data_IF_282770713164
#
_entry.id   IF_282770713164
#
_cell.length_a   1.000
_cell.length_b   1.000
_cell.length_c   1.000
_cell.angle_alpha   90.00
_cell.angle_beta   90.00
_cell.angle_gamma   90.00
#
_symmetry.space_group_name_H-M   'P 1'
#
loop_
_entity.id
_entity.type
_entity.pdbx_description
1 polymer ?
#
# COMPACT_ATOMS: atom_id res chain seq x y z
N UNK A 1 34.83 5.18 37.30
CA UNK A 1 33.64 4.48 37.72
C UNK A 1 33.04 4.84 36.05
N UNK A 2 33.21 5.89 35.77
CA UNK A 2 32.79 6.85 34.35
C UNK A 2 33.48 6.23 33.18
N UNK A 3 34.48 6.06 33.33
CA UNK A 3 35.21 4.70 32.05
C UNK A 3 35.03 3.53 31.71
N UNK A 4 34.62 2.84 32.91
CA UNK A 4 33.99 1.31 32.81
C UNK A 4 32.49 1.46 32.15
N UNK A 5 31.85 2.50 32.39
CA UNK A 5 30.41 2.80 32.44
C UNK A 5 30.31 3.29 30.12
N UNK A 6 31.35 3.71 29.94
CA UNK A 6 31.40 3.96 28.49
C UNK A 6 31.70 2.32 27.87
N UNK A 7 32.66 1.97 28.67
CA UNK A 7 33.25 0.61 28.08
C UNK A 7 32.68 -0.06 28.03
N UNK A 8 31.37 -0.16 28.85
CA UNK A 8 30.46 -0.87 28.80
C UNK A 8 29.17 -0.85 27.91
N UNK A 9 29.18 0.06 26.95
CA UNK A 9 28.58 0.67 25.80
C UNK A 9 27.26 1.07 26.33
N UNK A 10 26.88 1.59 26.92
CA UNK A 10 25.27 1.90 27.43
C UNK A 10 24.71 2.40 25.87
N UNK A 11 23.22 1.75 25.84
CA UNK A 11 22.28 1.64 24.81
C UNK A 11 21.20 1.80 24.94
N UNK A 12 20.31 2.85 24.42
CA UNK A 12 19.08 3.26 24.54
C UNK A 12 18.57 2.80 23.10
N UNK A 13 17.32 2.01 23.54
CA UNK A 13 16.45 2.10 22.41
C UNK A 13 15.73 3.09 22.22
N UNK A 14 15.60 3.58 20.94
CA UNK A 14 14.90 5.03 20.35
C UNK A 14 13.60 4.22 20.50
N UNK A 15 12.65 5.17 20.55
CA UNK A 15 11.17 4.79 20.05
C UNK A 15 10.80 4.14 18.48
N UNK A 16 10.16 2.84 18.65
CA UNK A 16 10.14 2.22 17.31
C UNK A 16 9.50 2.95 16.54
N UNK A 17 10.53 3.58 15.16
CA UNK A 17 9.76 4.87 14.28
C UNK A 17 9.01 3.50 13.90
N UNK A 18 7.78 4.07 13.53
CA UNK A 18 7.12 3.29 12.54
C UNK A 18 7.52 3.66 11.25
N UNK A 19 8.98 3.51 10.50
CA UNK A 19 9.14 3.71 9.00
C UNK A 19 8.15 2.92 8.78
N UNK A 20 6.97 3.31 7.50
CA UNK A 20 5.96 2.52 7.35
C UNK A 20 6.33 2.21 6.01
N UNK A 21 6.58 1.05 6.00
CA UNK A 21 7.10 0.70 4.73
C UNK A 21 6.25 0.85 3.73
N UNK A 22 7.28 1.30 2.21
CA UNK A 22 6.24 1.95 1.06
C UNK A 22 5.36 0.30 0.67
N UNK A 23 4.14 0.90 0.32
CA UNK A 23 3.49 -0.13 -0.47
C UNK A 23 3.29 0.05 -1.53
N UNK A 24 3.25 -1.23 -2.49
CA UNK A 24 3.32 -1.17 -3.67
C UNK A 24 1.73 -1.46 -3.91
N UNK A 25 1.02 -0.45 -4.64
CA UNK A 25 -1.00 -0.49 -4.86
C UNK A 25 -1.07 -0.71 -5.58
N UNK A 26 -1.16 -1.57 -6.59
CA UNK A 26 -1.88 -1.99 -8.24
C UNK A 26 -3.55 -1.86 -7.86
N UNK A 27 -3.89 -0.90 -8.94
CA UNK A 27 -5.67 -0.77 -9.06
C UNK A 27 -5.97 -1.79 -10.75
N UNK A 28 -6.86 -2.87 -10.20
CA UNK A 28 -7.01 -3.21 -11.73
C UNK A 28 -8.65 -2.61 -11.90
N UNK A 29 -8.87 -1.60 -12.72
CA UNK A 29 -10.20 -1.52 -13.07
C UNK A 29 -11.33 -1.70 -14.15
N UNK A 30 -11.94 -2.22 -13.58
CA UNK A 30 -12.70 -3.06 -14.57
C UNK A 30 -13.69 -1.25 -16.03
N UNK A 31 -13.13 -1.55 -16.89
CA UNK A 31 -13.90 -0.71 -17.92
C UNK A 31 -14.63 -1.39 -19.33
N UNK A 32 -15.24 -2.59 -18.85
CA UNK A 32 -16.35 -2.87 -19.06
C UNK A 32 -17.82 -2.54 -19.94
N UNK A 33 -18.10 -2.78 -20.48
CA UNK A 33 -18.93 -1.75 -20.81
C UNK A 33 -20.74 -1.63 -19.80
N UNK A 34 -20.20 -2.57 -18.94
CA UNK A 34 -21.42 -2.82 -17.78
C UNK A 34 -21.21 -1.03 -16.87
N UNK A 35 -19.78 -0.88 -16.66
CA UNK A 35 -19.42 0.03 -15.85
C UNK A 35 -19.93 1.97 -16.18
N UNK A 36 -20.30 1.89 -17.33
CA UNK A 36 -20.93 2.85 -17.89
C UNK A 36 -22.37 3.06 -17.28
N UNK A 37 -23.04 1.58 -16.23
CA UNK A 37 -24.48 2.21 -15.80
C UNK A 37 -24.59 3.46 -14.72
N UNK A 38 -25.49 3.87 -14.67
CA UNK A 38 -25.83 5.02 -13.58
C UNK A 38 -25.56 4.23 -11.71
N UNK A 39 -24.45 5.39 -11.58
CA UNK A 39 -24.33 4.92 -10.06
C UNK A 39 -24.72 6.32 -8.97
N UNK A 40 -25.68 6.45 -8.52
CA UNK A 40 -25.55 7.74 -7.91
C UNK A 40 -26.01 8.68 -8.87
N UNK A 41 -25.16 10.20 -8.57
CA UNK A 41 -25.34 11.57 -9.70
C UNK A 41 -24.40 11.37 -11.15
N UNK A 42 -23.63 10.47 -11.59
CA UNK A 42 -22.83 9.82 -12.44
C UNK A 42 -23.12 8.32 -12.77
N UNK A 43 -21.84 7.58 -12.98
CA UNK A 43 -22.09 6.32 -14.16
C UNK A 43 -20.76 5.38 -12.57
N UNK A 44 -21.07 4.29 -12.85
CA UNK A 44 -19.52 3.50 -12.09
C UNK A 44 -18.45 4.10 -12.05
N UNK A 45 -17.89 3.72 -13.49
CA UNK A 45 -16.57 4.47 -13.60
C UNK A 45 -16.21 5.43 -13.34
N UNK A 46 -16.65 6.54 -13.56
CA UNK A 46 -16.89 8.19 -13.09
C UNK A 46 -16.66 7.78 -11.31
N UNK A 47 -17.69 7.33 -10.49
CA UNK A 47 -17.38 6.97 -9.51
C UNK A 47 -15.99 6.67 -8.71
N UNK A 48 -15.63 4.96 -9.52
CA UNK A 48 -15.00 4.48 -9.27
C UNK A 48 -13.32 5.20 -9.33
N UNK A 49 -13.17 6.20 -10.16
CA UNK A 49 -12.41 7.06 -10.45
C UNK A 49 -12.12 8.36 -9.64
N UNK A 50 -13.55 9.02 -9.27
CA UNK A 50 -13.27 9.59 -8.30
C UNK A 50 -12.93 9.11 -6.42
N UNK A 51 -13.30 7.78 -6.54
CA UNK A 51 -12.80 7.27 -4.84
C UNK A 51 -11.65 7.14 -4.91
N UNK A 52 -10.79 6.90 -6.14
CA UNK A 52 -9.76 6.20 -6.25
C UNK A 52 -8.73 7.60 -6.34
N UNK A 53 -9.34 8.83 -6.95
CA UNK A 53 -8.64 9.56 -6.63
C UNK A 53 -7.97 10.20 -5.31
N UNK A 54 -9.53 10.66 -4.66
CA UNK A 54 -9.47 10.42 -2.86
C UNK A 54 -8.27 9.40 -2.18
N UNK A 55 -8.59 8.46 -2.57
CA UNK A 55 -7.64 7.25 -1.60
C UNK A 55 -6.23 7.96 -2.11
N UNK A 56 -5.70 8.24 -3.51
CA UNK A 56 -4.72 8.68 -3.57
C UNK A 56 -4.00 9.68 -2.86
N UNK A 57 -4.89 10.53 -2.65
CA UNK A 57 -4.91 12.19 -1.56
C UNK A 57 -4.39 11.60 0.12
N UNK A 58 -4.84 10.30 0.57
CA UNK A 58 -4.30 9.85 1.82
C UNK A 58 -3.15 9.15 2.10
N UNK A 59 -3.21 8.46 0.75
CA UNK A 59 -2.03 7.25 0.86
C UNK A 59 -0.63 8.04 0.60
N UNK A 60 0.19 8.76 1.19
CA UNK A 60 1.56 9.62 0.64
C UNK A 60 2.60 8.45 0.58
N UNK A 61 3.13 8.49 0.03
CA UNK A 61 4.27 7.77 -0.10
C UNK A 61 4.17 6.44 -0.23
N UNK A 62 3.62 5.82 -0.70
CA UNK A 62 3.56 4.54 -1.82
C UNK A 62 3.05 4.58 -3.25
N UNK A 63 3.83 3.56 -3.49
CA UNK A 63 3.32 3.26 -5.16
C UNK A 63 2.99 2.84 -5.87
N UNK A 64 1.97 3.44 -6.87
CA UNK A 64 0.55 3.31 -7.21
C UNK A 64 1.06 2.67 -8.79
N UNK A 65 0.21 2.04 -9.08
CA UNK A 65 0.35 1.49 -11.09
C UNK A 65 -1.82 1.17 -11.08
N UNK A 66 -1.71 1.76 -12.24
CA UNK A 66 -3.17 1.70 -12.81
C UNK A 66 -3.18 0.55 -14.23
N UNK A 67 -3.62 -0.50 -14.07
CA UNK A 67 -4.35 -1.16 -14.88
C UNK A 67 -5.97 -1.11 -15.09
N UNK A 68 -6.00 -1.16 -16.57
CA UNK A 68 -7.61 -1.41 -16.66
C UNK A 68 -7.93 -2.93 -17.26
N UNK A 69 -9.52 -3.10 -17.44
CA UNK A 69 -9.63 -4.53 -18.24
C UNK A 69 -10.65 -4.80 -18.43
N UNK A 70 -11.14 -5.04 -19.23
CA UNK A 70 -12.17 -5.84 -20.21
C UNK A 70 -12.16 -6.74 -21.15
N UNK A 71 -11.95 -6.56 -21.95
CA UNK A 71 -11.85 -8.26 -23.31
C UNK A 71 -10.54 -8.51 -23.05
N UNK A 72 -9.52 -7.15 -22.84
CA UNK A 72 -8.22 -7.23 -22.53
C UNK A 72 -7.85 -6.42 -21.04
N UNK A 73 -6.27 -6.41 -21.18
CA UNK A 73 -6.14 -5.60 -19.96
C UNK A 73 -4.87 -4.78 -20.71
N UNK A 74 -4.49 -3.74 -19.95
CA UNK A 74 -3.89 -2.59 -20.61
C UNK A 74 -3.09 -1.47 -19.08
N UNK A 75 -1.76 -1.69 -18.75
CA UNK A 75 -1.30 -1.00 -17.80
C UNK A 75 -1.28 0.10 -18.57
N UNK A 76 -2.13 1.35 -17.81
CA UNK A 76 -2.50 2.71 -17.96
C UNK A 76 -1.23 3.39 -17.38
N UNK A 77 -0.98 3.40 -15.86
CA UNK A 77 0.07 3.94 -15.14
C UNK A 77 1.41 2.59 -15.28
N UNK A 78 2.32 3.11 -15.15
CA UNK A 78 3.36 2.03 -14.51
C UNK A 78 3.27 2.40 -12.71
N UNK A 79 3.74 1.26 -11.90
CA UNK A 79 3.97 1.68 -10.60
C UNK A 79 5.03 2.70 -10.39
N UNK A 80 4.29 3.98 -10.02
CA UNK A 80 5.12 5.07 -9.39
C UNK A 80 4.53 5.49 -8.37
N UNK A 81 5.33 6.34 -7.34
CA UNK A 81 4.85 7.40 -6.25
C UNK A 81 4.38 8.93 -7.05
N UNK A 82 4.57 8.87 -8.36
CA UNK A 82 3.71 10.31 -8.85
C UNK A 82 2.14 10.09 -9.28
N UNK A 83 1.18 10.23 -8.77
CA UNK A 83 -0.12 10.58 -8.55
C UNK A 83 -0.88 11.53 -9.92
N UNK A 84 0.32 12.00 -10.44
CA UNK A 84 -0.56 13.06 -11.08
C UNK A 84 -1.10 12.32 -12.78
N UNK A 85 -0.27 11.13 -12.86
CA UNK A 85 -0.57 10.47 -14.32
C UNK A 85 -1.92 9.58 -13.96
N UNK A 86 -2.27 9.44 -12.86
CA UNK A 86 -4.10 8.91 -12.43
C UNK A 86 -4.93 10.28 -12.56
N UNK A 87 -4.60 11.20 -12.25
CA UNK A 87 -5.68 12.13 -12.31
C UNK A 87 -5.89 12.77 -13.82
N UNK A 88 -4.95 12.47 -14.96
CA UNK A 88 -5.58 12.61 -15.88
C UNK A 88 -5.96 11.69 -16.85
N UNK A 89 -6.07 10.30 -16.44
CA UNK A 89 -6.49 9.05 -16.96
C UNK A 89 -7.74 8.65 -17.07
N UNK A 90 -9.30 9.86 -16.34
CA UNK A 90 -10.61 9.53 -16.42
C UNK A 90 -11.04 9.67 -17.61
N UNK A 91 -10.71 10.58 -18.65
CA UNK A 91 -11.43 10.99 -20.01
C UNK A 91 -11.21 10.18 -21.23
N UNK A 92 -9.94 9.25 -21.11
CA UNK A 92 -9.65 8.46 -22.10
C UNK A 92 -9.92 7.24 -21.78
N UNK A 93 -10.26 6.64 -20.73
CA UNK A 93 -10.11 5.31 -20.21
C UNK A 93 -11.95 5.08 -20.22
N UNK A 94 -12.42 5.88 -20.18
CA UNK A 94 -13.95 5.71 -19.81
C UNK A 94 -14.48 4.34 -20.90
N UNK A 95 -15.42 3.51 -20.76
CA UNK A 95 -16.15 2.65 -21.18
C UNK A 95 -16.59 3.06 -22.58
N UNK A 96 -17.44 3.87 -22.49
CA UNK A 96 -18.30 4.36 -24.01
C UNK A 96 -17.21 4.79 -25.12
N UNK A 97 -15.45 5.30 -24.47
CA UNK A 97 -14.83 5.71 -25.63
C UNK A 97 -13.85 4.77 -26.18
N UNK A 98 -13.85 3.42 -25.06
CA UNK A 98 -13.38 2.51 -25.51
C UNK A 98 -13.61 1.25 -26.84
N UNK A 99 -12.49 1.01 -27.56
CA UNK A 99 -13.10 -0.26 -28.87
C UNK A 99 -14.04 -1.74 -27.94
N UNK A 100 -15.11 -1.82 -29.02
CA UNK A 100 -15.78 -3.20 -28.41
C UNK A 100 -15.40 -3.87 -28.19
N UNK A 101 -13.82 -4.43 -28.85
CA UNK A 101 -13.26 -5.44 -28.52
C UNK A 101 -12.44 -5.81 -27.50
N UNK A 102 -12.55 -4.49 -27.20
CA UNK A 102 -11.69 -3.91 -25.11
C UNK A 102 -12.45 -4.03 -24.55
N UNK A 103 -14.03 -3.05 -24.25
CA UNK A 103 -15.37 -2.79 -23.37
C UNK A 103 -16.20 -3.80 -23.24
N UNK A 104 -15.97 -4.94 -24.64
CA UNK A 104 -16.77 -6.02 -25.03
C UNK A 104 -16.88 -7.44 -23.87
N UNK A 105 -16.07 -7.55 -22.52
CA UNK A 105 -15.75 -8.47 -21.58
C UNK A 105 -15.34 -8.24 -20.29
N UNK A 106 -14.86 -9.03 -19.55
CA UNK A 106 -15.12 -8.57 -18.22
C UNK A 106 -14.10 -10.18 -18.00
N UNK A 107 -12.59 -10.06 -17.95
CA UNK A 107 -11.46 -11.19 -17.70
C UNK A 107 -10.54 -10.65 -16.63
N UNK A 108 -11.24 -11.34 -15.32
CA UNK A 108 -10.55 -11.12 -14.29
C UNK A 108 -9.56 -11.52 -13.53
N UNK A 109 -9.52 -12.94 -14.44
CA UNK A 109 -8.22 -13.68 -13.86
C UNK A 109 -7.23 -13.29 -14.87
N UNK A 110 -7.26 -13.08 -16.03
CA UNK A 110 -6.18 -12.58 -17.05
C UNK A 110 -5.62 -11.32 -15.95
N UNK A 111 -6.70 -9.97 -15.89
CA UNK A 111 -6.29 -9.29 -15.43
C UNK A 111 -5.21 -9.51 -13.94
N UNK A 112 -5.38 -10.05 -13.19
CA UNK A 112 -4.77 -10.63 -11.85
C UNK A 112 -3.64 -11.37 -12.01
N UNK A 113 -3.63 -12.31 -13.03
CA UNK A 113 -1.98 -12.33 -13.46
C UNK A 113 -1.14 -11.43 -14.12
N UNK A 114 -1.74 -10.34 -14.66
CA UNK A 114 -0.63 -9.87 -15.18
C UNK A 114 -0.42 -8.74 -14.09
N UNK A 115 -1.33 -8.17 -13.29
CA UNK A 115 -1.03 -7.45 -11.82
C UNK A 115 -0.06 -8.12 -11.00
N UNK A 116 0.08 -9.44 -10.87
CA UNK A 116 1.25 -10.54 -10.41
C UNK A 116 1.99 -9.95 -11.35
N UNK A 117 2.53 -10.32 -11.90
CA UNK A 117 3.61 -9.72 -13.08
C UNK A 117 4.45 -8.59 -12.50
N UNK A 118 3.33 -7.81 -12.80
CA UNK A 118 3.80 -6.39 -13.16
C UNK A 118 4.44 -5.80 -11.26
N UNK A 119 3.73 -6.27 -10.28
CA UNK A 119 4.36 -6.24 -9.16
C UNK A 119 5.29 -7.17 -8.35
N UNK A 120 5.66 -8.05 -9.68
CA UNK A 120 6.85 -8.96 -9.06
C UNK A 120 8.17 -7.86 -9.73
N UNK A 121 8.03 -7.13 -10.52
CA UNK A 121 9.08 -6.81 -11.16
C UNK A 121 9.97 -5.40 -9.86
N UNK A 122 9.24 -5.23 -8.39
CA UNK A 122 9.48 -4.69 -7.75
C UNK A 122 10.14 -5.21 -6.45
N UNK A 123 11.29 -5.14 -6.41
CA UNK A 123 12.18 -5.65 -5.20
C UNK A 123 11.60 -5.54 -3.80
N UNK A 124 11.30 -4.81 -3.35
CA UNK A 124 10.92 -3.80 -1.95
C UNK A 124 9.11 -3.78 -1.71
N UNK A 125 8.88 -3.56 -0.34
CA UNK A 125 7.97 -3.23 -0.35
C UNK A 125 6.50 -4.19 -0.48
N UNK A 126 5.23 -4.34 0.24
CA UNK A 126 4.53 -4.88 0.48
C UNK A 126 3.52 -4.56 -0.63
N UNK A 127 3.10 -5.51 -0.93
CA UNK A 127 2.45 -6.21 -2.53
C UNK A 127 0.66 -6.04 -2.24
N UNK A 128 -0.22 -5.10 -2.84
CA UNK A 128 -1.61 -5.02 -2.89
C UNK A 128 -2.02 -4.68 -4.27
N UNK A 129 -3.52 -5.51 -4.62
CA UNK A 129 -4.01 -5.25 -5.22
C UNK A 129 -5.25 -5.06 -5.09
N UNK A 130 -5.93 -3.57 -5.30
CA UNK A 130 -7.63 -3.40 -5.58
C UNK A 130 -8.02 -3.42 -7.03
N UNK A 131 -9.04 -4.16 -6.72
CA UNK A 131 -10.16 -4.82 -8.10
C UNK A 131 -11.09 -4.11 -7.92
N UNK A 132 -11.63 -3.29 -8.60
CA UNK A 132 -12.67 -2.90 -8.72
C UNK A 132 -13.30 -2.98 -10.42
N UNK A 133 -14.27 -3.63 -9.57
CA UNK A 133 -15.33 -4.57 -10.66
C UNK A 133 -16.78 -4.47 -10.51
N UNK A 134 -17.84 -4.44 -11.23
CA UNK A 134 -19.42 -4.78 -11.65
C UNK A 134 -19.89 -6.12 -11.52
N UNK A 135 -19.10 -6.77 -12.24
CA UNK A 135 -19.55 -8.21 -12.67
C UNK A 135 -18.71 -8.90 -12.57
N UNK A 136 -19.15 -10.79 -12.63
CA UNK A 136 -18.50 -11.87 -12.77
C UNK A 136 -17.51 -12.11 -14.14
N UNK A 137 -16.75 -12.71 -13.82
CA UNK A 137 -15.50 -12.98 -14.73
C UNK A 137 -15.80 -14.38 -15.19
N UNK A 138 -15.74 -15.02 -16.81
CA UNK A 138 -15.78 -16.69 -17.00
C UNK A 138 -14.04 -17.31 -16.95
N UNK A 139 -13.54 -16.53 -16.75
CA UNK A 139 -12.44 -17.21 -16.51
C UNK A 139 -11.46 -17.51 -15.39
N UNK A 140 -12.33 -17.12 -13.83
CA UNK A 140 -12.08 -17.41 -12.55
C UNK A 140 -12.75 -18.93 -12.76
N UNK A 141 -13.74 -19.39 -13.23
CA UNK A 141 -14.56 -20.64 -13.10
C UNK A 141 -13.16 -21.47 -13.51
N UNK A 142 -14.49 -23.12 -13.01
CA UNK A 142 -13.42 -24.24 -13.11
C UNK A 142 -11.97 -24.21 -12.11
N UNK A 143 -12.27 -24.02 -10.83
CA UNK A 143 -10.88 -23.95 -10.06
C UNK A 143 -9.64 -22.82 -9.99
N UNK A 144 -10.16 -21.78 -11.87
CA UNK A 144 -8.89 -20.72 -11.85
C UNK A 144 -8.95 -19.95 -10.84
N UNK A 145 -10.04 -19.67 -10.27
CA UNK A 145 -10.09 -18.57 -9.07
C UNK A 145 -9.15 -19.06 -7.83
N UNK A 146 -9.59 -20.51 -7.48
CA UNK A 146 -8.23 -20.89 -6.68
C UNK A 146 -6.79 -21.28 -6.87
N UNK A 147 -6.30 -21.34 -8.31
CA UNK A 147 -4.62 -21.45 -8.65
C UNK A 147 -4.29 -20.13 -8.42
N UNK A 148 -4.97 -19.16 -9.26
CA UNK A 148 -4.89 -17.73 -9.09
C UNK A 148 -4.76 -17.47 -7.97
N UNK A 149 -5.42 -17.10 -6.68
CA UNK A 149 -5.26 -16.58 -5.63
C UNK A 149 -4.47 -17.46 -4.82
N UNK A 150 -3.65 -18.84 -4.99
CA UNK A 150 -2.64 -19.39 -4.29
C UNK A 150 -1.18 -18.75 -4.94
N UNK A 151 -1.36 -18.46 -6.43
CA UNK A 151 -0.29 -17.78 -6.74
C UNK A 151 -0.01 -16.18 -6.02
N UNK A 152 -1.10 -15.55 -6.37
CA UNK A 152 -1.01 -14.66 -5.66
C UNK A 152 -0.14 -14.58 -4.46
N UNK A 153 -1.29 -15.48 -3.25
CA UNK A 153 -1.14 -15.31 -2.16
C UNK A 153 1.00 -16.11 -1.61
N UNK A 154 1.42 -17.07 -2.57
CA UNK A 154 2.90 -17.43 -2.42
C UNK A 154 3.70 -16.55 -2.58
N UNK A 155 3.06 -15.11 -3.49
CA UNK A 155 3.96 -14.05 -3.82
C UNK A 155 3.98 -13.06 -3.06
N UNK A 156 3.49 -12.74 -1.80
CA UNK A 156 2.82 -12.41 -0.90
C UNK A 156 2.30 -10.99 -1.67
N UNK A 157 0.90 -11.25 -2.11
CA UNK A 157 0.03 -10.00 -2.81
C UNK A 157 -1.47 -10.33 -1.86
N UNK A 158 -1.69 -9.42 -1.56
CA UNK A 158 -2.95 -9.11 -1.07
C UNK A 158 -3.71 -8.70 -1.81
N UNK A 159 -5.42 -9.53 -1.91
CA UNK A 159 -6.00 -8.50 -2.87
C UNK A 159 -7.27 -7.92 -2.12
N UNK A 160 -7.19 -6.67 -2.24
CA UNK A 160 -8.48 -6.40 -2.02
C UNK A 160 -9.50 -6.30 -3.05
N UNK A 161 -11.34 -6.34 -3.06
CA UNK A 161 -12.04 -6.23 -4.02
C UNK A 161 -13.23 -5.59 -4.00
N UNK A 162 -13.45 -4.51 -4.58
CA UNK A 162 -14.79 -3.90 -4.56
C UNK A 162 -16.00 -4.18 -5.80
N UNK A 163 -16.96 -4.49 -5.44
CA UNK A 163 -17.92 -5.01 -6.04
C UNK A 163 -18.65 -3.76 -5.87
N UNK A 164 -18.94 -2.75 -7.70
CA UNK A 164 -19.75 -1.63 -7.34
C UNK A 164 -21.15 -2.01 -8.72
N UNK A 165 -22.12 -1.71 -7.52
CA UNK A 165 -23.50 -1.37 -8.13
C UNK A 165 -23.87 -2.53 -6.68
N UNK A 166 -25.57 -3.02 -7.24
CA UNK A 166 -26.45 -3.49 -6.89
C UNK A 166 -26.24 -5.24 -6.65
N UNK A 167 -26.55 -5.88 -6.09
CA UNK A 167 -26.10 -7.56 -5.96
C UNK A 167 -24.94 -7.81 -4.86
N UNK A 168 -25.13 -9.36 -4.88
CA UNK A 168 -23.72 -9.96 -3.90
C UNK A 168 -22.74 -9.97 -4.94
N UNK A 169 -21.45 -9.99 -4.36
CA UNK A 169 -20.10 -9.94 -5.02
C UNK A 169 -19.78 -11.33 -5.47
N UNK A 170 -19.37 -11.80 -6.79
CA UNK A 170 -18.84 -12.68 -7.13
C UNK A 170 -18.61 -13.62 -6.07
N UNK A 171 -19.15 -15.23 -6.07
CA UNK A 171 -18.24 -15.69 -5.03
C UNK A 171 -16.54 -16.27 -5.16
N UNK A 172 -16.47 -16.33 -6.80
CA UNK A 172 -14.98 -16.95 -7.02
C UNK A 172 -14.05 -15.48 -6.92
N UNK A 173 -14.25 -14.53 -6.75
CA UNK A 173 -13.61 -12.88 -6.28
C UNK A 173 -12.95 -13.27 -4.78
N UNK A 174 -14.83 -13.49 -4.22
CA UNK A 174 -14.72 -13.76 -2.38
C UNK A 174 -13.59 -14.67 -2.32
N UNK A 175 -13.30 -15.62 -3.32
CA UNK A 175 -12.61 -16.78 -2.79
C UNK A 175 -11.26 -16.33 -2.85
N UNK A 176 -10.92 -15.55 -4.08
CA UNK A 176 -9.58 -15.04 -4.38
C UNK A 176 -8.58 -13.76 -2.66
N UNK A 177 -9.83 -13.34 -2.75
CA UNK A 177 -9.55 -12.36 -1.66
C UNK A 177 -9.34 -12.53 0.08
N UNK A 178 -10.22 -14.01 0.06
CA UNK A 178 -10.04 -14.98 1.41
C UNK A 178 -8.66 -15.12 1.56
N UNK A 179 -8.43 -15.88 0.12
CA UNK A 179 -7.11 -16.98 0.20
C UNK A 179 -5.80 -15.75 0.06
N UNK A 180 -5.92 -14.96 -0.25
CA UNK A 180 -5.06 -13.94 -0.31
C UNK A 180 -5.23 -12.99 0.80
N UNK A 181 -5.30 -12.98 2.14
CA UNK A 181 -5.50 -12.63 3.15
C UNK A 181 -6.54 -10.91 3.08
N UNK A 182 -6.97 -10.56 2.03
CA UNK A 182 -7.67 -9.87 1.88
C UNK A 182 -9.45 -9.78 1.76
N UNK A 183 -9.87 -8.65 1.59
CA UNK A 183 -11.69 -8.92 1.75
C UNK A 183 -12.64 -8.37 0.58
N UNK A 184 -13.56 -8.74 0.45
CA UNK A 184 -14.55 -8.16 -0.89
C UNK A 184 -15.44 -7.74 -0.19
N UNK A 185 -15.60 -6.43 -0.40
CA UNK A 185 -16.44 -5.22 -0.55
C UNK A 185 -17.81 -5.29 -1.53
N UNK A 186 -18.87 -4.51 -1.15
CA UNK A 186 -20.30 -4.47 -2.11
C UNK A 186 -20.37 -3.22 -1.82
N UNK A 187 -20.76 -2.03 -2.67
CA UNK A 187 -21.12 -0.50 -3.05
C UNK A 187 -22.22 -0.20 -3.52
N UNK A 188 -22.80 -0.20 -2.97
CA UNK A 188 -24.05 0.26 -3.59
C UNK A 188 -24.43 1.59 -4.23
N UNK A 189 -23.74 2.43 -3.71
CA UNK A 189 -23.64 4.05 -3.75
C UNK A 189 -22.21 4.42 -3.88
N UNK A 190 -22.17 5.81 -4.23
CA UNK A 190 -20.44 6.69 -4.33
C UNK A 190 -20.39 7.13 -2.81
N UNK A 191 -21.42 6.85 -1.96
CA UNK A 191 -20.71 7.03 -0.55
C UNK A 191 -20.44 5.77 0.17
N UNK A 192 -20.77 4.93 -0.01
CA UNK A 192 -20.47 3.48 0.11
C UNK A 192 -19.15 3.16 0.13
N UNK A 193 -18.91 3.74 -1.45
CA UNK A 193 -18.07 3.25 -1.99
C UNK A 193 -16.51 3.74 -1.33
N UNK A 194 -16.97 5.18 -1.12
CA UNK A 194 -15.67 6.31 0.12
C UNK A 194 -15.37 5.13 0.73
N UNK A 195 -16.34 4.92 1.63
CA UNK A 195 -15.75 4.47 2.92
C UNK A 195 -15.41 3.00 2.93
N UNK A 196 -15.62 2.73 1.56
CA UNK A 196 -14.68 0.83 1.69
C UNK A 196 -13.31 1.24 1.23
N UNK A 197 -13.21 2.08 0.72
CA UNK A 197 -11.81 2.66 0.37
C UNK A 197 -10.71 3.04 1.87
N UNK A 198 -11.61 3.82 2.68
CA UNK A 198 -11.27 3.91 4.00
C UNK A 198 -11.11 2.88 4.92
N UNK A 199 -11.79 1.40 4.64
CA UNK A 199 -11.43 0.74 5.50
C UNK A 199 -10.19 -0.36 4.91
N UNK A 200 -10.34 -0.05 3.45
CA UNK A 200 -9.07 -0.70 2.84
C UNK A 200 -7.85 -0.16 3.29
N UNK A 201 -7.98 0.94 3.51
CA UNK A 201 -6.59 1.99 4.30
C UNK A 201 -6.46 1.56 5.77
N UNK A 202 -7.29 1.54 6.57
CA UNK A 202 -7.22 0.79 7.92
C UNK A 202 -6.68 -0.63 7.80
N UNK A 203 -7.72 -1.57 6.80
CA UNK A 203 -6.79 -3.30 6.94
C UNK A 203 -4.92 -2.80 6.37
N UNK A 204 -4.90 -2.48 5.18
CA UNK A 204 -3.85 -2.17 4.90
C UNK A 204 -2.27 -1.65 5.90
N UNK A 205 -2.78 -0.56 7.15
CA UNK A 205 -1.97 -0.07 7.88
C UNK A 205 -1.88 -0.87 8.76
N UNK A 206 -2.54 -2.11 9.52
CA UNK A 206 -2.79 -2.79 10.44
C UNK A 206 -1.60 -4.14 10.07
N UNK A 207 -1.27 -4.55 8.54
CA UNK A 207 -0.28 -5.26 8.30
C UNK A 207 1.18 -4.75 8.70
N UNK A 208 1.30 -3.55 9.29
CA UNK A 208 2.62 -2.76 9.10
C UNK A 208 3.42 -3.67 10.77
N UNK A 209 4.45 -4.55 10.45
CA UNK A 209 5.51 -4.72 11.11
C UNK A 209 5.97 -4.29 12.25
N UNK A 210 5.93 -4.32 13.54
CA UNK A 210 6.56 -3.61 14.25
C UNK A 210 8.31 -3.72 14.20
N UNK A 211 8.87 -3.15 13.57
CA UNK A 211 9.96 -2.92 13.58
C UNK A 211 11.02 -2.91 14.76
N UNK A 212 11.86 -3.91 15.24
CA UNK A 212 12.64 -3.84 17.06
C UNK A 212 12.96 -2.87 16.36
N UNK A 213 12.88 -2.13 17.49
CA UNK A 213 13.81 -0.55 17.45
C UNK A 213 15.49 -0.71 17.70
N UNK A 214 16.30 -0.65 16.38
CA UNK A 214 17.65 -0.78 16.50
C UNK A 214 18.27 0.42 18.37
N UNK A 215 19.47 -0.25 18.65
CA UNK A 215 20.02 -0.19 19.91
C UNK A 215 20.82 0.95 19.18
N UNK A 216 20.44 2.32 19.94
CA UNK A 216 21.42 3.53 19.30
C UNK A 216 22.37 3.85 20.55
N UNK A 217 23.36 3.80 20.13
CA UNK A 217 24.62 4.03 21.44
C UNK A 217 24.53 5.71 22.19
N UNK A 218 24.53 5.59 23.49
CA UNK A 218 24.15 6.67 23.88
C UNK A 218 25.54 6.77 24.38
N UNK A 219 26.57 7.66 24.12
CA UNK A 219 27.55 8.32 24.52
C UNK A 219 27.98 9.22 25.17
N UNK A 220 27.13 9.99 24.35
CA UNK A 220 27.09 11.75 24.60
C UNK A 220 27.05 12.05 26.25
N UNK A 221 26.15 11.62 26.82
CA UNK A 221 26.29 12.42 28.45
C UNK A 221 27.44 11.68 29.22
N UNK A 222 27.75 10.70 28.86
CA UNK A 222 29.03 9.79 29.50
C UNK A 222 30.62 10.70 29.69
N UNK A 223 30.79 10.46 28.21
CA UNK A 223 32.04 11.81 27.47
C UNK A 223 31.95 12.75 28.12
N UNK A 224 30.70 13.71 27.90
CA UNK A 224 30.47 14.85 28.72
C UNK A 224 31.11 15.20 30.26
N UNK A 225 30.19 13.97 30.88
CA UNK A 225 30.69 13.98 32.07
C UNK A 225 31.54 13.40 32.56
N UNK A 226 32.45 12.59 31.90
CA UNK A 226 34.36 12.18 32.13
C UNK A 226 34.71 13.32 31.30
N UNK A 227 34.81 14.05 30.36
CA UNK A 227 35.60 15.28 30.17
C UNK A 227 35.32 16.17 31.08
N UNK A 228 34.54 16.91 31.79
CA UNK A 228 34.27 17.62 32.76
C UNK A 228 34.69 17.18 34.11
N UNK A 229 34.47 16.06 34.74
CA UNK A 229 35.52 15.05 35.58
C UNK A 229 37.16 15.61 35.37
N UNK A 230 37.83 15.23 34.19
CA UNK A 230 39.08 15.25 33.73
C UNK A 230 39.18 17.00 33.72
N UNK A 231 38.63 17.81 33.12
CA UNK A 231 38.70 19.72 33.50
C UNK A 231 38.96 19.93 34.49
N UNK A 232 37.75 19.60 35.72
CA UNK A 232 38.14 19.90 37.56
C UNK A 232 39.74 19.05 38.33
N UNK A 233 39.91 17.70 37.44
CA UNK A 233 41.09 17.72 38.19
C UNK A 233 42.18 18.16 37.75
N UNK A 234 41.83 18.40 36.37
CA UNK A 234 43.61 18.77 36.26
C UNK A 234 43.45 20.76 36.51
N UNK A 235 42.06 21.22 36.90
CA UNK A 235 42.54 22.72 37.56
C UNK A 235 42.53 22.28 38.56
N UNK A 236 42.52 20.91 39.67
CA UNK A 236 42.79 21.16 41.18
C UNK A 236 44.27 20.75 40.86
N UNK A 237 44.87 20.25 40.08
CA UNK A 237 46.37 20.09 40.39
C UNK A 237 47.26 20.89 39.88
N UNK A 238 47.10 21.61 38.49
CA UNK A 238 47.70 22.83 38.20
C UNK A 238 47.32 24.43 39.34
N UNK A 239 45.92 24.56 39.62
CA UNK A 239 45.18 25.85 40.13
C UNK A 239 45.52 25.88 41.54
N UNK A 240 45.37 24.39 42.65
CA UNK A 240 45.77 24.94 43.55
C UNK A 240 47.06 24.72 43.95
N UNK A 241 48.10 24.26 43.39
CA UNK A 241 49.61 24.38 43.51
C UNK A 241 50.55 25.46 43.34
N UNK A 242 49.76 26.81 42.63
CA UNK A 242 50.34 28.43 42.37
C UNK A 242 49.44 28.97 43.29
N UNK A 243 49.08 28.68 44.54
CA UNK A 243 48.70 29.80 45.86
C UNK A 243 49.63 30.10 46.70
N UNK A 244 50.59 30.81 46.33
CA UNK A 244 51.83 31.73 46.94
C UNK A 244 50.88 32.70 47.94
N UNK A 245 51.05 31.74 49.45
CA UNK A 245 50.63 32.64 50.27
C UNK A 245 51.46 34.25 51.01
#
# INVERSE_FOLDING_TARGET
ATLILIAAGPRTFERPKSERELTNILFCLDVSGSMSASFGPGDRYDSAMESLNEFLDYRKGDAFSLMVFGGDNLRWVPLTTDVSAFRHAPPFLHPSKLPSWFNGGTFIGKALKQAEKDLLTTETGDRLIILLSDGASFDLNGGNDVKIARSLKDNNITVFAIHIGGGAPPAEVSVITSITGGETFAAGDPESLKTVFQRIDEMAQASLVRLTPDPVDHFRPYIITALSLAGVYLLTLFGLRYTPW
#
